data_IF_391936192054
#
_entry.id   IF_391936192054
#
_cell.length_a   1.000
_cell.length_b   1.000
_cell.length_c   1.000
_cell.angle_alpha   90.00
_cell.angle_beta   90.00
_cell.angle_gamma   90.00
#
_symmetry.space_group_name_H-M   'P 1'
#
loop_
_entity.id
_entity.type
_entity.pdbx_description
1 polymer ?
#
# COMPACT_ATOMS: atom_id res chain seq x y z
N UNK A 1 -7.69 6.71 3.03
CA UNK A 1 -6.69 7.77 2.01
C UNK A 1 -6.78 9.54 3.24
N UNK A 2 -5.81 9.88 2.72
CA UNK A 2 -6.11 11.39 3.49
C UNK A 2 -5.84 12.34 2.74
N UNK A 3 -6.86 12.31 1.56
CA UNK A 3 -7.31 13.18 0.37
C UNK A 3 -8.51 14.44 1.11
N UNK A 4 -8.16 15.51 0.78
CA UNK A 4 -9.38 16.38 0.93
C UNK A 4 -10.64 16.36 0.16
N UNK A 5 -11.93 16.60 0.87
CA UNK A 5 -13.23 16.07 0.29
C UNK A 5 -13.23 16.74 -1.06
N UNK A 6 -13.56 16.45 -2.09
CA UNK A 6 -13.72 17.14 -3.41
C UNK A 6 -12.81 17.42 -3.92
N UNK A 7 -11.69 17.24 -3.90
CA UNK A 7 -10.29 16.98 -4.44
C UNK A 7 -10.31 16.22 -5.64
N UNK A 8 -9.98 16.24 -6.87
CA UNK A 8 -9.49 16.11 -7.97
C UNK A 8 -8.14 14.67 -7.85
N UNK A 9 -8.40 13.57 -8.07
CA UNK A 9 -7.29 12.64 -7.98
C UNK A 9 -6.29 13.06 -8.90
N UNK A 10 -5.07 12.47 -8.50
CA UNK A 10 -4.00 12.95 -9.49
C UNK A 10 -3.92 14.42 -9.10
N UNK A 11 -3.73 15.55 -7.84
CA UNK A 11 -3.98 16.86 -8.18
C UNK A 11 -2.94 17.22 -7.04
N UNK A 12 -2.48 18.32 -7.28
CA UNK A 12 -0.95 19.12 -6.28
C UNK A 12 -1.97 19.51 -4.61
N UNK A 13 -2.83 19.17 -5.20
CA UNK A 13 -4.17 19.75 -4.05
C UNK A 13 -4.30 18.49 -2.92
N UNK A 14 -4.15 17.40 -3.38
CA UNK A 14 -4.25 15.89 -2.65
C UNK A 14 -2.63 15.21 -2.21
N UNK A 15 -1.65 16.11 -3.07
CA UNK A 15 -0.61 15.86 -2.64
C UNK A 15 -0.18 16.89 -1.26
N UNK A 16 0.07 17.48 -1.54
CA UNK A 16 -0.28 18.88 -0.37
C UNK A 16 -0.86 18.34 1.16
N UNK A 17 -1.69 17.32 1.09
CA UNK A 17 -2.61 17.04 2.39
C UNK A 17 -1.70 16.21 2.78
N UNK A 18 -0.68 15.33 2.66
CA UNK A 18 0.33 14.45 2.48
C UNK A 18 1.34 15.18 4.07
N UNK A 19 2.00 16.73 3.75
CA UNK A 19 2.62 17.34 4.34
C UNK A 19 2.22 18.32 5.59
N UNK A 20 0.77 17.88 5.81
CA UNK A 20 -0.29 18.70 7.06
C UNK A 20 -0.39 17.81 8.15
N UNK A 21 -1.03 17.75 9.14
CA UNK A 21 -1.72 17.48 10.20
C UNK A 21 -2.26 16.06 9.80
N UNK A 22 -2.85 15.80 8.85
CA UNK A 22 -4.38 15.47 8.45
C UNK A 22 -3.26 13.72 7.71
N UNK A 23 -2.44 14.35 6.83
CA UNK A 23 -1.46 13.34 6.11
C UNK A 23 -0.61 12.24 7.16
N UNK A 24 0.19 12.96 8.19
CA UNK A 24 0.90 12.75 9.46
C UNK A 24 -0.11 11.57 10.81
N UNK A 25 -1.22 12.07 10.69
CA UNK A 25 -1.91 11.06 11.38
C UNK A 25 -2.44 9.90 10.95
N UNK A 26 -3.01 9.66 9.19
CA UNK A 26 -3.15 9.34 8.86
C UNK A 26 -1.96 8.03 8.09
N UNK A 27 -1.19 8.55 8.26
CA UNK A 27 -0.04 7.90 8.33
C UNK A 27 0.33 6.99 9.29
N UNK A 28 0.44 7.24 10.64
CA UNK A 28 0.78 6.89 12.01
C UNK A 28 -0.56 6.17 12.37
N UNK A 29 -1.99 6.39 11.94
CA UNK A 29 -3.06 5.07 11.92
C UNK A 29 -2.93 4.29 11.38
N UNK A 30 -2.26 4.19 9.85
CA UNK A 30 -2.33 2.96 9.00
C UNK A 30 -0.84 2.16 9.49
N UNK A 31 0.08 3.04 9.59
CA UNK A 31 1.07 1.86 10.34
C UNK A 31 0.87 1.38 11.73
N UNK A 32 -0.10 1.49 12.55
CA UNK A 32 -0.57 0.95 13.55
C UNK A 32 -1.20 -0.16 13.04
N UNK A 33 -2.46 -0.36 12.42
CA UNK A 33 -2.85 -1.52 11.73
C UNK A 33 -1.81 -2.36 11.06
N UNK A 34 -0.96 -2.40 10.17
CA UNK A 34 0.10 -3.05 10.01
C UNK A 34 0.94 -3.65 10.63
N UNK A 35 1.11 -2.76 11.88
CA UNK A 35 2.25 -3.39 12.79
C UNK A 35 1.55 -4.54 13.35
N UNK A 36 -0.16 -4.13 14.05
CA UNK A 36 -0.74 -5.27 14.56
C UNK A 36 -0.83 -6.21 13.96
N UNK A 37 -1.19 -6.19 12.64
CA UNK A 37 -1.65 -7.64 11.78
C UNK A 37 -0.15 -8.06 11.23
N UNK A 38 1.04 -7.49 11.20
CA UNK A 38 1.95 -8.17 11.48
C UNK A 38 2.84 -9.28 12.59
N UNK A 39 2.11 -8.53 13.43
CA UNK A 39 2.37 -9.23 15.40
C UNK A 39 1.22 -10.45 15.38
N UNK A 40 0.39 -10.53 14.54
CA UNK A 40 -0.71 -11.54 14.26
C UNK A 40 -0.19 -12.77 13.82
N UNK A 41 0.56 -12.56 12.83
CA UNK A 41 0.81 -13.15 11.95
C UNK A 41 2.45 -13.94 12.38
N UNK A 42 3.07 -13.18 13.43
CA UNK A 42 4.72 -13.59 14.21
C UNK A 42 3.86 -14.30 15.36
N UNK A 43 2.95 -14.37 15.58
CA UNK A 43 2.25 -15.12 16.87
C UNK A 43 1.05 -16.22 16.79
N UNK A 44 0.73 -15.94 15.42
CA UNK A 44 -0.21 -17.10 14.82
C UNK A 44 0.83 -17.68 13.79
N UNK A 45 1.73 -18.76 13.56
CA UNK A 45 1.95 -19.23 12.05
C UNK A 45 0.85 -20.40 11.43
N UNK A 46 -0.54 -19.98 11.21
CA UNK A 46 -1.43 -20.88 11.36
C UNK A 46 -2.58 -19.84 10.76
N UNK A 47 -2.72 -18.50 11.00
CA UNK A 47 -3.46 -17.56 10.74
C UNK A 47 -2.18 -17.20 9.36
N UNK A 48 -0.96 -16.67 9.19
CA UNK A 48 -0.10 -16.95 8.37
C UNK A 48 0.11 -18.00 7.11
N UNK A 49 0.02 -19.10 7.48
CA UNK A 49 -0.85 -19.65 6.27
C UNK A 49 -1.65 -19.58 5.56
N UNK A 50 -2.70 -19.23 6.56
CA UNK A 50 -4.36 -19.24 5.71
C UNK A 50 -4.35 -17.77 5.16
N UNK A 51 -3.60 -16.94 5.59
CA UNK A 51 -3.18 -15.73 4.79
C UNK A 51 -2.64 -15.57 3.23
N UNK A 52 -1.85 -16.63 3.22
CA UNK A 52 -1.08 -16.83 2.17
C UNK A 52 -1.67 -17.71 1.23
N UNK A 53 -2.29 -19.32 1.42
CA UNK A 53 -3.41 -19.92 0.75
C UNK A 53 -4.37 -19.02 0.17
N UNK A 54 -4.88 -17.96 1.21
CA UNK A 54 -5.89 -16.91 0.39
C UNK A 54 -5.25 -16.11 -0.51
N UNK A 55 -4.20 -15.63 -0.56
CA UNK A 55 -3.66 -14.75 -1.64
C UNK A 55 -3.16 -15.45 -2.92
N UNK A 56 -3.14 -16.74 -2.77
CA UNK A 56 -2.54 -17.53 -4.20
C UNK A 56 -3.62 -17.86 -4.57
N UNK A 57 -5.42 -18.00 -3.97
CA UNK A 57 -5.93 -18.57 -4.46
C UNK A 57 -6.80 -17.47 -5.31
N UNK A 58 -6.55 -16.18 -4.88
CA UNK A 58 -7.19 -14.57 -5.14
C UNK A 58 -6.36 -13.98 -6.68
N UNK A 59 -5.36 -14.55 -6.73
CA UNK A 59 -4.14 -14.05 -7.39
C UNK A 59 -4.22 -14.71 -8.66
N UNK A 60 -4.74 -16.33 -8.38
CA UNK A 60 -4.37 -17.29 -9.19
C UNK A 60 -3.06 -17.74 -9.51
N UNK A 61 -1.80 -17.65 -8.58
CA UNK A 61 -0.83 -17.64 -8.73
C UNK A 61 -0.13 -16.44 -9.67
N UNK A 62 -0.83 -15.56 -10.06
CA UNK A 62 -0.62 -14.79 -11.34
C UNK A 62 0.36 -13.44 -10.33
N UNK A 63 2.07 -13.71 -10.60
CA UNK A 63 2.50 -12.59 -10.21
C UNK A 63 2.13 -11.20 -10.72
N UNK A 64 2.92 -9.88 -10.39
CA UNK A 64 2.45 -8.87 -10.84
C UNK A 64 3.45 -8.88 -12.18
N UNK A 65 3.08 -8.35 -12.84
CA UNK A 65 3.93 -7.64 -14.37
C UNK A 65 3.51 -6.45 -14.53
N UNK A 66 4.92 -5.61 -14.44
CA UNK A 66 5.09 -4.54 -14.62
C UNK A 66 4.89 -4.15 -16.25
N UNK A 67 3.94 -3.14 -16.12
CA UNK A 67 3.19 -2.76 -17.66
C UNK A 67 4.56 -1.37 -18.49
N UNK A 68 5.34 -1.45 -17.48
CA UNK A 68 6.41 -0.46 -18.28
C UNK A 68 8.01 -1.67 -19.10
N UNK A 69 7.43 -1.92 -20.23
CA UNK A 69 8.50 -2.40 -20.99
C UNK A 69 10.09 -1.73 -20.19
N UNK A 70 10.80 -3.08 -20.13
CA UNK A 70 11.89 -3.41 -19.80
C UNK A 70 12.92 -2.76 -20.50
N UNK A 71 13.25 -2.01 -21.32
CA UNK A 71 13.68 -1.01 -22.51
C UNK A 71 13.25 0.81 -21.48
N UNK A 72 12.80 0.57 -21.12
CA UNK A 72 12.22 1.66 -20.76
C UNK A 72 13.32 2.50 -19.64
N UNK A 73 14.51 2.94 -19.82
CA UNK A 73 15.11 4.02 -18.65
C UNK A 73 14.74 5.39 -18.26
N UNK A 74 14.66 5.55 -16.72
CA UNK A 74 14.76 6.61 -16.63
C UNK A 74 15.76 7.66 -17.35
N UNK A 75 15.46 8.73 -17.43
CA UNK A 75 15.84 10.04 -17.88
C UNK A 75 17.26 9.76 -17.38
N UNK A 76 18.41 10.09 -18.17
CA UNK A 76 19.91 10.34 -18.02
C UNK A 76 19.98 11.85 -16.82
N UNK A 77 19.97 12.23 -15.74
CA UNK A 77 20.27 13.07 -15.01
C UNK A 77 20.85 14.61 -16.22
#
# INVERSE_FOLDING_TARGET
>A
TCFALGVPGHSWANTSTGGVSIGHKGMLHAAKGMATTAADFVLDPALLQRAKDEFAASTAGRPYQCLIPAEVQPRKP
#
